data_IF_319837128983
#
_entry.id   IF_319837128983
#
_cell.length_a   1.000
_cell.length_b   1.000
_cell.length_c   1.000
_cell.angle_alpha   90.00
_cell.angle_beta   90.00
_cell.angle_gamma   90.00
#
_symmetry.space_group_name_H-M   'P 1'
#
loop_
_entity.id
_entity.type
_entity.pdbx_description
1 polymer ?
#
# COMPACT_ATOMS: atom_id res chain seq x y z
N UNK A 1 22.09 39.31 -48.53
CA UNK A 1 21.93 38.07 -48.14
C UNK A 1 22.32 37.75 -46.67
N UNK A 2 21.66 36.81 -46.48
CA UNK A 2 22.22 35.80 -45.12
C UNK A 2 21.89 36.52 -43.80
N UNK A 3 21.26 35.92 -42.49
CA UNK A 3 20.40 35.38 -42.42
C UNK A 3 19.71 35.28 -41.16
N UNK A 4 18.30 34.90 -41.15
CA UNK A 4 18.37 35.34 -40.09
C UNK A 4 17.99 34.00 -38.75
N UNK A 5 18.21 34.20 -37.66
CA UNK A 5 18.16 32.93 -36.36
C UNK A 5 17.67 33.25 -35.51
N UNK A 6 16.17 33.17 -34.98
CA UNK A 6 15.45 33.55 -33.78
C UNK A 6 15.88 32.01 -33.23
N UNK A 7 16.52 32.07 -31.85
CA UNK A 7 16.67 31.05 -31.52
C UNK A 7 15.58 31.48 -30.40
N UNK A 8 14.40 29.96 -30.90
CA UNK A 8 13.11 29.90 -29.65
C UNK A 8 13.51 28.57 -28.93
N UNK A 9 13.60 28.65 -27.88
CA UNK A 9 13.80 28.26 -26.70
C UNK A 9 12.48 27.59 -26.31
N UNK A 10 12.19 26.65 -26.66
CA UNK A 10 10.69 25.81 -26.66
C UNK A 10 11.75 24.89 -25.18
N UNK A 11 11.12 25.49 -23.55
CA UNK A 11 10.91 24.74 -22.61
C UNK A 11 9.93 24.09 -22.56
N UNK A 12 9.83 22.62 -22.86
CA UNK A 12 8.95 21.75 -22.65
C UNK A 12 8.78 21.65 -21.44
N UNK A 13 7.99 22.17 -20.58
CA UNK A 13 6.93 21.58 -19.34
C UNK A 13 6.54 20.49 -19.33
N UNK A 14 7.32 19.52 -19.02
CA UNK A 14 6.47 18.46 -18.81
C UNK A 14 5.62 18.66 -17.56
N UNK A 15 4.60 18.60 -18.10
CA UNK A 15 3.00 18.54 -17.46
C UNK A 15 3.33 17.22 -16.49
N UNK A 16 4.25 17.51 -15.02
CA UNK A 16 3.67 16.27 -14.35
C UNK A 16 1.82 16.30 -14.09
N UNK A 17 1.70 14.74 -15.26
CA UNK A 17 0.14 14.39 -15.13
C UNK A 17 0.34 14.39 -13.60
N UNK A 18 -0.85 14.76 -12.83
CA UNK A 18 -1.27 14.90 -11.19
C UNK A 18 -1.64 12.81 -11.35
N UNK A 19 -0.43 12.16 -11.43
CA UNK A 19 -1.20 11.08 -11.28
C UNK A 19 -2.38 10.80 -10.34
N UNK A 20 -3.07 10.42 -10.67
CA UNK A 20 -4.45 10.29 -9.52
C UNK A 20 -3.60 9.23 -8.37
N UNK A 21 -3.69 9.48 -7.52
CA UNK A 21 -3.14 8.44 -6.50
C UNK A 21 -4.48 8.04 -6.10
N UNK A 22 -4.24 6.42 -5.56
CA UNK A 22 -5.33 5.60 -5.64
C UNK A 22 -4.83 5.10 -4.07
N UNK A 23 -5.97 4.76 -3.14
CA UNK A 23 -5.80 4.32 -1.61
C UNK A 23 -5.43 3.02 -1.60
N UNK A 24 -4.15 2.58 -1.24
CA UNK A 24 -3.26 1.48 -1.65
C UNK A 24 -2.97 0.49 -0.51
N UNK A 25 -3.61 1.66 0.64
CA UNK A 25 -3.14 0.95 2.33
C UNK A 25 -4.19 0.87 3.02
N UNK A 26 -3.69 -0.04 3.65
CA UNK A 26 -4.63 -0.42 4.99
C UNK A 26 -4.13 -0.76 6.33
N UNK A 27 -4.59 -0.80 7.18
CA UNK A 27 -3.90 -0.97 8.28
C UNK A 27 -3.99 -2.77 9.05
N UNK A 28 -2.98 -3.09 9.40
CA UNK A 28 -3.01 -4.62 9.70
C UNK A 28 -2.29 -4.65 11.45
N UNK A 29 -2.70 -5.52 12.22
CA UNK A 29 -2.49 -6.07 13.10
C UNK A 29 -1.18 -6.08 12.99
N UNK A 30 -0.33 -6.01 14.61
CA UNK A 30 0.90 -6.43 14.63
C UNK A 30 1.17 -7.21 14.79
N UNK A 31 2.33 -8.62 14.49
CA UNK A 31 2.19 -10.11 14.57
C UNK A 31 2.25 -10.38 16.30
N UNK A 32 2.57 -9.23 16.92
CA UNK A 32 2.88 -9.04 18.69
C UNK A 32 2.29 -7.96 19.18
N UNK A 33 1.36 -8.02 20.40
CA UNK A 33 1.79 -6.75 21.40
C UNK A 33 2.27 -6.41 22.12
N UNK A 34 2.54 -5.40 23.15
CA UNK A 34 3.33 -4.79 23.67
C UNK A 34 4.57 -5.63 24.74
N UNK A 35 3.10 -7.07 25.18
CA UNK A 35 4.04 -7.73 26.23
C UNK A 35 4.70 -8.59 25.64
N UNK A 36 4.25 -9.23 24.02
CA UNK A 36 5.40 -10.13 23.19
C UNK A 36 4.43 -11.62 23.01
N UNK A 37 2.96 -11.24 23.28
CA UNK A 37 1.73 -12.05 22.89
C UNK A 37 1.50 -12.09 21.38
N UNK A 38 1.37 -13.30 20.80
CA UNK A 38 1.09 -13.35 19.21
C UNK A 38 -0.21 -13.21 19.54
N UNK A 39 -0.66 -12.37 17.79
CA UNK A 39 -1.55 -12.02 17.31
C UNK A 39 -2.66 -13.94 16.81
N UNK A 40 -3.24 -14.10 17.22
CA UNK A 40 -4.16 -15.11 16.95
C UNK A 40 -5.85 -14.59 15.97
N UNK A 41 -5.56 -13.70 16.05
CA UNK A 41 -7.29 -13.41 14.95
C UNK A 41 -6.69 -11.43 15.18
N UNK A 42 -7.53 -11.21 13.06
CA UNK A 42 -7.85 -9.75 13.38
C UNK A 42 -9.29 -10.52 12.72
N UNK A 43 -9.92 -8.76 12.81
CA UNK A 43 -11.41 -9.02 12.02
C UNK A 43 -11.50 -7.48 11.62
N UNK A 44 -12.18 -7.16 10.64
CA UNK A 44 -12.31 -6.11 9.76
C UNK A 44 -13.80 -5.60 9.79
N UNK A 45 -14.53 -4.40 10.44
CA UNK A 45 -15.88 -4.35 9.86
C UNK A 45 -16.15 -3.15 9.11
N UNK A 46 -15.55 -2.62 8.58
CA UNK A 46 -15.07 -1.49 7.76
C UNK A 46 -15.02 0.07 8.42
N UNK A 47 -15.11 0.15 9.86
CA UNK A 47 -14.06 1.07 10.19
C UNK A 47 -13.65 1.13 11.70
N UNK A 48 -13.41 -0.05 12.11
CA UNK A 48 -12.96 -0.98 12.79
C UNK A 48 -11.86 -1.88 12.96
N UNK A 49 -10.76 -1.75 12.79
CA UNK A 49 -9.53 -3.14 12.58
C UNK A 49 -9.20 -3.46 13.94
N UNK A 50 -9.96 -5.04 14.17
CA UNK A 50 -9.67 -5.92 15.90
C UNK A 50 -8.55 -6.63 16.10
N UNK A 51 -7.74 -6.52 16.58
CA UNK A 51 -6.70 -7.24 16.73
C UNK A 51 -6.50 -7.80 18.17
N UNK A 52 -6.28 -9.27 17.91
CA UNK A 52 -6.90 -9.98 19.22
C UNK A 52 -5.30 -10.97 19.28
N UNK A 53 -4.93 -10.69 20.29
CA UNK A 53 -3.15 -11.18 20.73
C UNK A 53 -3.38 -12.70 22.28
N UNK A 54 -2.21 -13.40 21.91
CA UNK A 54 -2.34 -14.10 23.33
C UNK A 54 -3.04 -15.76 23.08
N UNK A 55 -3.47 -16.41 23.48
CA UNK A 55 -3.75 -17.90 23.38
C UNK A 55 -5.46 -17.91 22.71
N UNK A 56 -5.26 -18.36 21.80
CA UNK A 56 -6.34 -18.85 21.01
C UNK A 56 -7.70 -19.44 21.87
N UNK A 57 -7.45 -19.82 22.91
CA UNK A 57 -8.37 -20.63 24.15
C UNK A 57 -8.33 -19.25 25.54
N UNK A 58 -7.72 -18.08 25.68
CA UNK A 58 -8.27 -17.09 26.56
C UNK A 58 -9.21 -16.58 26.73
N UNK A 59 -10.28 -16.38 27.60
CA UNK A 59 -10.94 -15.31 27.56
C UNK A 59 -10.67 -14.50 27.55
N UNK A 60 -11.11 -13.39 26.88
CA UNK A 60 -10.81 -11.94 26.33
C UNK A 60 -10.34 -10.77 27.71
N UNK A 61 -10.21 -10.99 29.09
CA UNK A 61 -10.32 -10.01 29.72
C UNK A 61 -9.41 -10.70 31.24
N UNK A 62 -8.97 -11.88 30.94
CA UNK A 62 -7.64 -12.91 31.92
C UNK A 62 -6.46 -12.70 31.09
N UNK A 63 -6.15 -13.43 29.74
CA UNK A 63 -5.05 -13.81 29.42
C UNK A 63 -4.57 -13.40 28.06
N UNK A 64 -5.69 -12.08 27.06
CA UNK A 64 -5.83 -11.96 25.97
C UNK A 64 -6.05 -10.26 26.15
N UNK A 65 -5.28 -10.39 25.04
CA UNK A 65 -4.94 -8.44 24.53
C UNK A 65 -6.23 -8.59 23.44
N UNK A 66 -7.21 -7.33 23.78
CA UNK A 66 -7.91 -7.35 22.25
C UNK A 66 -7.71 -5.58 22.18
N UNK A 67 -7.27 -5.01 21.23
CA UNK A 67 -7.04 -4.01 20.33
C UNK A 67 -7.66 -3.81 19.58
N UNK A 68 -8.57 -2.56 19.27
CA UNK A 68 -8.99 -1.41 18.50
C UNK A 68 -7.97 -0.53 17.87
N UNK A 69 -8.44 -0.16 16.47
CA UNK A 69 -8.52 0.98 15.92
C UNK A 69 -9.13 1.69 15.08
N UNK A 70 -9.20 2.56 14.80
CA UNK A 70 -9.70 3.20 13.43
C UNK A 70 -8.99 2.52 12.04
N UNK A 71 -10.05 1.98 11.62
CA UNK A 71 -9.12 1.48 9.93
C UNK A 71 -8.89 2.06 9.12
N UNK A 72 -9.35 3.83 9.01
CA UNK A 72 -8.91 4.96 8.52
C UNK A 72 -7.35 5.72 8.86
N UNK A 73 -7.59 5.67 10.01
CA UNK A 73 -6.40 6.36 10.50
C UNK A 73 -5.38 5.68 11.31
N UNK A 74 -5.60 4.19 11.77
CA UNK A 74 -4.77 3.70 12.53
C UNK A 74 -4.86 3.90 14.00
N UNK A 75 -5.40 4.54 14.26
CA UNK A 75 -5.20 5.45 15.95
C UNK A 75 -6.34 4.24 16.88
N UNK A 76 -5.02 3.86 17.78
CA UNK A 76 -5.90 3.26 19.09
C UNK A 76 -7.15 3.84 19.57
N UNK A 77 -8.24 3.17 19.34
CA UNK A 77 -9.60 3.15 19.89
C UNK A 77 -10.11 2.94 21.59
N UNK A 78 -9.49 1.57 21.41
CA UNK A 78 -10.25 1.36 23.09
C UNK A 78 -9.74 -0.22 22.64
N UNK A 79 -9.39 -0.97 24.07
CA UNK A 79 -8.59 -2.65 24.48
C UNK A 79 -8.19 -2.78 25.55
N UNK A 80 -7.43 -3.40 26.15
CA UNK A 80 -7.77 -4.41 27.12
C UNK A 80 -6.25 -5.16 26.96
N UNK A 81 -5.20 -4.73 28.05
CA UNK A 81 -3.61 -5.09 27.88
C UNK A 81 -2.93 -3.76 27.18
N UNK A 82 -1.94 -4.55 26.80
CA UNK A 82 -0.70 -3.30 25.79
C UNK A 82 -0.76 -3.53 24.72
N UNK A 83 -1.33 -2.88 23.95
CA UNK A 83 -1.79 -2.74 22.91
C UNK A 83 -1.16 -1.89 22.07
N UNK A 84 -0.19 -1.99 20.95
CA UNK A 84 1.01 -1.81 20.09
C UNK A 84 -0.15 -0.79 18.95
N UNK A 85 0.87 0.02 18.05
CA UNK A 85 0.46 0.65 17.00
C UNK A 85 0.09 -0.16 16.23
N UNK A 86 -1.09 -0.04 15.41
CA UNK A 86 -1.55 -0.49 14.27
C UNK A 86 -0.44 -0.40 12.97
N UNK A 87 -0.60 -1.07 12.36
CA UNK A 87 0.39 -1.58 11.29
C UNK A 87 0.49 -0.56 9.56
N UNK A 88 0.91 0.16 9.46
CA UNK A 88 0.01 0.46 7.74
C UNK A 88 0.99 -0.07 6.59
N UNK A 89 0.07 -0.95 5.89
CA UNK A 89 0.34 -1.60 5.07
C UNK A 89 0.49 -1.35 3.38
N UNK A 90 1.14 -0.97 2.86
CA UNK A 90 0.98 -0.90 1.65
C UNK A 90 0.49 -1.99 0.51
N UNK A 91 -0.44 -1.67 -0.55
CA UNK A 91 -0.77 -3.02 -1.41
C UNK A 91 -0.39 -1.85 -2.68
N UNK A 92 -0.96 -2.73 -4.05
CA UNK A 92 -0.69 -2.10 -5.47
C UNK A 92 -1.95 -1.51 -5.79
N UNK A 93 -2.08 -0.80 -6.03
CA UNK A 93 -3.21 -0.18 -6.42
C UNK A 93 -4.01 -1.18 -7.50
N UNK A 94 -5.27 -0.98 -7.44
CA UNK A 94 -6.10 -2.15 -8.12
C UNK A 94 -5.61 -2.18 -10.28
N UNK A 95 -5.62 -0.63 -10.67
CA UNK A 95 -5.31 -0.85 -11.58
C UNK A 95 -4.39 -0.17 -11.56
N UNK A 96 -3.73 0.17 -13.36
CA UNK A 96 -2.74 0.93 -13.65
C UNK A 96 -3.15 2.15 -14.49
N UNK A 97 -2.53 3.67 -14.98
CA UNK A 97 -3.01 4.95 -15.45
C UNK A 97 -4.04 4.29 -16.69
N UNK A 98 -3.33 2.90 -17.58
CA UNK A 98 -3.99 2.72 -18.94
C UNK A 98 -5.26 1.88 -18.38
N UNK A 99 -5.62 1.76 -17.45
CA UNK A 99 -7.23 0.87 -16.76
C UNK A 99 -6.21 -0.56 -16.86
N UNK A 100 -5.51 -1.25 -16.99
CA UNK A 100 -5.40 -2.46 -16.64
C UNK A 100 -5.63 -2.92 -15.48
N UNK A 101 -6.03 -4.00 -15.17
CA UNK A 101 -5.93 -4.57 -13.88
C UNK A 101 -4.87 -5.40 -13.28
N UNK A 102 -4.65 -5.04 -12.45
CA UNK A 102 -4.01 -5.41 -11.06
C UNK A 102 -3.63 -7.61 -11.13
N UNK A 103 -3.17 -8.09 -11.42
CA UNK A 103 -2.92 -9.51 -11.92
C UNK A 103 -2.40 -10.11 -10.55
N UNK A 104 -0.88 -9.31 -10.31
CA UNK A 104 -0.15 -10.03 -9.26
C UNK A 104 0.70 -8.67 -8.71
N UNK A 105 1.05 -8.82 -7.27
CA UNK A 105 1.24 -8.36 -6.33
C UNK A 105 2.54 -9.38 -5.34
N UNK A 106 3.68 -8.52 -5.38
CA UNK A 106 4.98 -9.25 -4.40
C UNK A 106 5.07 -8.37 -3.47
N UNK A 107 6.05 -8.42 -2.57
CA UNK A 107 6.92 -8.01 -1.91
C UNK A 107 8.02 -8.56 -1.60
N UNK A 108 9.25 -7.95 -2.02
CA UNK A 108 10.49 -8.15 -2.16
C UNK A 108 11.17 -7.54 -0.90
N UNK A 109 11.70 -8.04 -0.12
CA UNK A 109 12.25 -6.93 0.99
C UNK A 109 10.88 -5.17 1.62
N UNK A 110 11.66 -4.00 1.00
CA UNK A 110 11.39 -3.30 1.31
C UNK A 110 10.71 -2.74 -0.47
N UNK A 111 10.59 -3.82 -1.30
CA UNK A 111 10.08 -3.54 -2.51
C UNK A 111 8.96 -4.35 -2.73
N UNK A 112 7.75 -3.10 -2.54
CA UNK A 112 6.25 -4.03 -3.27
C UNK A 112 6.48 -3.65 -4.57
N UNK A 113 6.54 -4.96 -5.54
CA UNK A 113 6.15 -5.02 -6.94
C UNK A 113 4.65 -5.47 -7.50
N UNK A 114 4.13 -4.47 -8.92
CA UNK A 114 2.79 -4.42 -8.65
C UNK A 114 3.05 -5.28 -10.42
N UNK A 115 1.83 -5.74 -11.05
CA UNK A 115 2.10 -6.36 -11.81
C UNK A 115 0.55 -5.92 -12.85
N UNK A 116 0.51 -5.42 -13.08
CA UNK A 116 -0.73 -4.72 -14.31
C UNK A 116 -0.86 -5.26 -15.83
N UNK A 117 -2.13 -6.27 -16.03
CA UNK A 117 -2.71 -6.14 -17.34
C UNK A 117 -3.09 -7.55 -17.43
N UNK A 118 -3.32 -9.00 -18.38
CA UNK A 118 -3.47 -9.68 -19.16
C UNK A 118 -3.08 -10.78 -18.23
N UNK A 119 -2.90 -11.71 -17.17
CA UNK A 119 -2.26 -12.78 -16.78
C UNK A 119 -1.58 -13.72 -17.51
N UNK A 120 -1.28 -13.71 -19.04
CA UNK A 120 -1.06 -14.48 -20.11
C UNK A 120 -0.50 -13.88 -21.15
N UNK A 121 0.17 -12.01 -20.81
CA UNK A 121 0.65 -11.57 -21.38
C UNK A 121 2.27 -11.90 -21.76
N UNK A 122 3.29 -11.93 -22.37
CA UNK A 122 4.47 -11.83 -21.79
C UNK A 122 4.66 -10.57 -21.41
N UNK A 123 5.64 -10.13 -20.19
CA UNK A 123 5.81 -9.52 -19.78
C UNK A 123 6.62 -7.78 -20.57
N UNK A 124 6.83 -7.91 -21.75
CA UNK A 124 7.67 -7.50 -22.57
C UNK A 124 6.25 -6.41 -23.65
N UNK A 125 5.30 -6.85 -23.74
CA UNK A 125 3.93 -6.61 -24.73
C UNK A 125 3.26 -5.99 -24.15
N UNK A 126 2.37 -6.23 -22.96
CA UNK A 126 0.66 -5.55 -22.38
C UNK A 126 0.88 -5.63 -21.23
N UNK A 127 2.23 -5.61 -20.58
CA UNK A 127 2.44 -5.81 -18.83
C UNK A 127 2.84 -4.51 -18.38
N UNK A 128 2.34 -4.01 -17.68
CA UNK A 128 2.83 -2.57 -16.67
C UNK A 128 3.82 -3.02 -15.41
N UNK A 129 4.71 -2.79 -14.75
CA UNK A 129 5.68 -3.48 -14.11
C UNK A 129 5.66 -2.30 -13.17
N UNK A 130 5.18 -1.84 -11.73
CA UNK A 130 5.62 -1.00 -10.87
C UNK A 130 6.33 -1.40 -9.85
N UNK A 131 7.22 -0.75 -9.41
CA UNK A 131 7.60 -1.04 -8.03
C UNK A 131 7.43 0.35 -7.10
N UNK A 132 7.04 0.06 -5.52
CA UNK A 132 6.89 1.08 -4.78
C UNK A 132 7.41 0.64 -3.70
N UNK A 133 7.95 1.72 -2.87
CA UNK A 133 8.40 1.78 -1.02
C UNK A 133 7.53 1.28 -0.54
N UNK A 134 7.73 -0.28 0.22
CA UNK A 134 6.73 -1.04 0.94
C UNK A 134 6.15 -0.10 2.26
N UNK A 135 7.17 0.60 2.52
CA UNK A 135 6.51 1.37 3.96
C UNK A 135 5.70 2.58 3.63
N UNK A 136 6.30 3.48 2.57
CA UNK A 136 5.72 4.66 2.02
C UNK A 136 4.38 4.80 1.10
N UNK A 137 4.37 3.92 0.36
CA UNK A 137 3.84 3.29 -0.91
C UNK A 137 4.58 4.72 -2.15
N UNK A 138 5.92 4.68 -2.15
CA UNK A 138 6.81 6.04 -3.16
C UNK A 138 6.82 5.22 -4.19
N UNK A 139 6.40 5.45 -5.31
CA UNK A 139 6.73 5.31 -6.63
C UNK A 139 8.61 5.19 -6.48
N UNK A 140 9.06 3.99 -7.27
CA UNK A 140 10.13 3.63 -6.95
C UNK A 140 11.22 3.51 -8.75
N UNK A 141 10.66 2.72 -9.15
CA UNK A 141 10.94 2.89 -10.60
C UNK A 141 9.85 1.53 -11.47
N UNK A 142 9.98 1.60 -12.72
CA UNK A 142 8.80 0.68 -13.22
C UNK A 142 8.57 0.46 -15.01
N UNK A 143 7.59 0.26 -15.72
CA UNK A 143 7.58 0.32 -16.92
C UNK A 143 6.11 0.35 -17.27
N UNK A 144 5.72 1.25 -18.05
CA UNK A 144 4.66 1.41 -18.94
C UNK A 144 3.81 2.36 -17.96
N UNK A 145 2.17 2.33 -17.43
CA UNK A 145 1.54 3.65 -17.34
C UNK A 145 1.27 3.77 -15.57
N UNK A 146 2.51 3.61 -15.08
CA UNK A 146 2.38 3.22 -13.46
C UNK A 146 1.80 4.72 -12.10
N UNK A 147 1.05 3.99 -11.78
CA UNK A 147 -0.13 4.93 -11.15
C UNK A 147 0.62 5.15 -9.26
N UNK A 148 0.50 6.36 -9.32
CA UNK A 148 0.26 6.56 -7.65
C UNK A 148 0.01 5.82 -6.61
N UNK A 149 0.76 5.43 -5.79
CA UNK A 149 0.18 4.89 -4.52
C UNK A 149 -0.27 5.87 -3.35
N UNK A 150 -1.48 6.24 -2.59
CA UNK A 150 -1.59 6.91 -1.25
C UNK A 150 -1.89 6.08 -0.47
N UNK A 151 -1.65 7.01 0.58
CA UNK A 151 -3.17 6.93 1.73
C UNK A 151 -3.19 8.47 2.12
#
# INVERSE_FOLDING_TARGET
>A
MFFATVLLAAAASVSALAVQSRDTCTYQCPSTDTEGNAQYSQAYDGNTLICLYGNSGAPLYEDATACNYDATTGAYTVGYGGCPAAILVWGCPAEDLAGNARYSQAVDGNTLVCLYGNSGAPLYEDATACNYDATTGAYTVGYGACPAASC
#
